data_IF_722687641522
#
_entry.id   IF_722687641522
#
_cell.length_a   1.000
_cell.length_b   1.000
_cell.length_c   1.000
_cell.angle_alpha   90.00
_cell.angle_beta   90.00
_cell.angle_gamma   90.00
#
_symmetry.space_group_name_H-M   'P 1'
#
loop_
_entity.id
_entity.type
_entity.pdbx_description
1 polymer ?
2 non-polymer ?
3 water ?
#
# COMPACT_ATOMS: atom_id res chain seq x y z
N UNK A 6 -19.67 -20.10 10.00
CA UNK A 6 -19.45 -19.09 8.92
C UNK A 6 -19.65 -17.69 9.46
N UNK A 7 -18.55 -17.09 9.95
CA UNK A 7 -18.60 -15.73 10.55
C UNK A 7 -19.37 -14.73 9.68
N UNK A 8 -19.91 -13.71 10.33
CA UNK A 8 -20.62 -12.65 9.61
C UNK A 8 -19.69 -11.88 8.66
N UNK A 9 -19.96 -11.94 7.34
CA UNK A 9 -19.24 -11.04 6.44
C UNK A 9 -19.39 -9.55 6.81
N UNK A 10 -18.36 -8.77 6.56
CA UNK A 10 -18.45 -7.32 6.65
C UNK A 10 -19.48 -6.86 5.64
N UNK A 11 -20.22 -5.81 5.95
CA UNK A 11 -21.13 -5.22 4.97
C UNK A 11 -20.51 -3.96 4.33
N UNK A 12 -19.23 -3.73 4.56
CA UNK A 12 -18.58 -2.52 4.04
C UNK A 12 -18.34 -2.66 2.54
N UNK A 13 -18.75 -1.65 1.75
CA UNK A 13 -18.40 -1.62 0.34
C UNK A 13 -16.88 -1.76 0.10
N UNK A 14 -16.51 -2.67 -0.81
CA UNK A 14 -15.11 -2.86 -1.19
C UNK A 14 -15.07 -3.27 -2.63
N UNK A 15 -13.95 -2.97 -3.29
CA UNK A 15 -13.71 -3.40 -4.67
C UNK A 15 -12.21 -3.43 -4.94
N UNK A 16 -11.82 -4.36 -5.78
CA UNK A 16 -10.45 -4.46 -6.27
C UNK A 16 -10.57 -5.04 -7.70
N UNK A 17 -10.40 -4.15 -8.69
CA UNK A 17 -10.53 -4.48 -10.07
C UNK A 17 -9.14 -4.38 -10.71
N UNK A 18 -8.96 -5.07 -11.82
CA UNK A 18 -7.65 -5.26 -12.41
C UNK A 18 -7.71 -4.95 -13.91
N UNK A 19 -6.55 -4.63 -14.52
CA UNK A 19 -6.44 -4.40 -15.95
C UNK A 19 -6.80 -5.66 -16.74
N UNK A 20 -7.54 -5.44 -17.82
CA UNK A 20 -7.83 -6.53 -18.72
C UNK A 20 -6.61 -6.86 -19.52
N UNK A 21 -6.03 -8.02 -19.27
CA UNK A 21 -4.79 -8.30 -20.00
C UNK A 21 -5.02 -8.60 -21.49
N UNK A 22 -6.26 -8.83 -21.89
CA UNK A 22 -6.59 -9.02 -23.30
C UNK A 22 -6.59 -7.72 -24.12
N UNK A 23 -6.90 -6.59 -23.43
CA UNK A 23 -7.14 -5.31 -24.06
C UNK A 23 -5.86 -4.50 -24.18
N UNK A 24 -4.93 -5.06 -24.93
CA UNK A 24 -3.66 -4.39 -25.34
C UNK A 24 -3.98 -3.02 -25.92
N UNK A 25 -3.14 -2.03 -25.61
CA UNK A 25 -3.32 -0.66 -26.06
C UNK A 25 -4.43 0.12 -25.38
N UNK A 26 -4.98 -0.43 -24.30
CA UNK A 26 -6.00 0.27 -23.50
C UNK A 26 -5.88 -0.13 -22.06
N UNK A 27 -6.62 0.56 -21.23
CA UNK A 27 -6.70 0.22 -19.82
C UNK A 27 -8.15 0.02 -19.46
N UNK A 28 -8.57 -1.21 -19.51
CA UNK A 28 -9.96 -1.55 -19.22
C UNK A 28 -10.01 -2.33 -17.90
N UNK A 29 -10.73 -1.79 -16.91
CA UNK A 29 -10.86 -2.45 -15.62
C UNK A 29 -11.88 -3.58 -15.69
N UNK A 30 -11.55 -4.70 -15.02
CA UNK A 30 -12.44 -5.86 -14.91
C UNK A 30 -12.63 -6.30 -13.44
N UNK A 31 -13.89 -6.63 -13.08
CA UNK A 31 -14.17 -7.45 -11.91
C UNK A 31 -14.43 -8.91 -12.27
N UNK A 32 -14.80 -9.16 -13.52
CA UNK A 32 -14.99 -10.49 -14.04
C UNK A 32 -13.68 -10.95 -14.54
N UNK A 33 -12.88 -11.43 -13.59
CA UNK A 33 -11.49 -11.82 -13.82
C UNK A 33 -11.04 -12.47 -12.54
N UNK A 34 -10.14 -13.43 -12.62
CA UNK A 34 -9.70 -14.12 -11.43
C UNK A 34 -9.12 -13.11 -10.44
N UNK A 35 -9.52 -13.25 -9.19
CA UNK A 35 -8.93 -12.48 -8.11
C UNK A 35 -9.24 -10.97 -8.22
N UNK A 36 -10.41 -10.65 -8.74
CA UNK A 36 -10.92 -9.30 -8.78
C UNK A 36 -12.29 -9.37 -8.18
N UNK A 37 -12.79 -8.26 -7.64
CA UNK A 37 -14.01 -8.33 -6.85
C UNK A 37 -14.70 -7.01 -6.66
N UNK A 38 -16.03 -7.13 -6.52
CA UNK A 38 -16.92 -6.10 -6.09
C UNK A 38 -17.73 -6.68 -4.93
N UNK A 39 -17.99 -5.90 -3.91
CA UNK A 39 -18.83 -6.38 -2.84
C UNK A 39 -19.58 -5.24 -2.16
N UNK A 40 -20.73 -5.61 -1.59
CA UNK A 40 -21.55 -4.74 -0.81
C UNK A 40 -21.99 -3.48 -1.56
N UNK A 41 -22.40 -3.65 -2.81
CA UNK A 41 -23.06 -2.56 -3.55
C UNK A 41 -22.15 -1.79 -4.52
N UNK A 42 -20.84 -1.99 -4.45
CA UNK A 42 -19.94 -1.31 -5.43
C UNK A 42 -20.20 -1.87 -6.82
N UNK A 43 -20.29 -0.99 -7.82
CA UNK A 43 -20.47 -1.36 -9.21
C UNK A 43 -19.31 -0.90 -10.10
N UNK A 44 -19.12 -1.60 -11.21
CA UNK A 44 -18.16 -1.21 -12.24
C UNK A 44 -18.97 -0.92 -13.43
N UNK A 45 -19.06 0.36 -13.82
CA UNK A 45 -19.92 0.76 -14.93
C UNK A 45 -19.19 1.77 -15.82
N UNK A 46 -19.12 1.49 -17.13
CA UNK A 46 -18.36 2.31 -18.08
C UNK A 46 -16.94 2.60 -17.57
N UNK A 47 -16.28 1.54 -17.14
CA UNK A 47 -14.89 1.61 -16.66
C UNK A 47 -14.65 2.45 -15.38
N UNK A 48 -15.71 2.76 -14.67
CA UNK A 48 -15.61 3.52 -13.45
C UNK A 48 -16.20 2.75 -12.29
N UNK A 49 -15.67 2.98 -11.08
CA UNK A 49 -16.23 2.44 -9.86
C UNK A 49 -17.28 3.39 -9.27
N UNK A 50 -18.43 2.82 -8.90
CA UNK A 50 -19.61 3.53 -8.45
C UNK A 50 -19.85 3.21 -7.00
N UNK A 51 -19.82 4.24 -6.16
CA UNK A 51 -19.90 4.19 -4.72
C UNK A 51 -21.36 4.10 -4.29
N UNK A 52 -21.74 3.07 -3.49
CA UNK A 52 -23.15 2.83 -3.09
C UNK A 52 -23.61 3.61 -1.88
N UNK A 53 -22.69 4.13 -1.07
CA UNK A 53 -23.05 4.89 0.13
C UNK A 53 -21.98 5.91 0.52
N UNK A 54 -22.38 6.98 1.22
CA UNK A 54 -21.47 8.03 1.62
C UNK A 54 -20.58 7.57 2.75
N UNK A 55 -19.42 8.18 2.91
CA UNK A 55 -18.52 7.80 3.98
C UNK A 55 -17.10 8.01 3.55
N UNK A 56 -16.17 7.74 4.48
CA UNK A 56 -14.77 7.71 4.16
C UNK A 56 -14.36 6.44 3.45
N UNK A 57 -13.53 6.59 2.44
CA UNK A 57 -12.98 5.43 1.73
C UNK A 57 -11.51 5.62 1.50
N UNK A 58 -10.77 4.53 1.60
CA UNK A 58 -9.46 4.45 0.97
C UNK A 58 -9.68 4.18 -0.50
N UNK A 59 -8.99 4.93 -1.35
CA UNK A 59 -8.95 4.71 -2.76
C UNK A 59 -7.47 4.48 -3.10
N UNK A 60 -7.19 3.41 -3.87
CA UNK A 60 -5.84 3.08 -4.27
C UNK A 60 -5.79 2.54 -5.69
N UNK A 61 -4.68 2.80 -6.36
CA UNK A 61 -4.42 2.19 -7.66
C UNK A 61 -2.94 2.06 -7.88
N UNK A 62 -2.49 0.95 -8.50
CA UNK A 62 -1.13 0.82 -9.02
C UNK A 62 -1.15 0.55 -10.53
N UNK A 63 -0.30 1.22 -11.26
CA UNK A 63 -0.05 0.88 -12.66
C UNK A 63 1.45 0.65 -12.79
N UNK A 64 1.84 -0.14 -13.77
CA UNK A 64 3.24 -0.41 -14.08
C UNK A 64 3.51 -0.13 -15.54
N UNK A 65 4.38 0.83 -15.80
CA UNK A 65 4.82 1.12 -17.15
C UNK A 65 6.18 0.45 -17.39
N UNK A 66 6.47 0.12 -18.66
CA UNK A 66 7.71 -0.53 -19.11
C UNK A 66 8.07 -0.04 -20.51
N UNK A 67 9.37 0.14 -20.77
CA UNK A 67 9.90 0.39 -22.13
C UNK A 67 11.27 -0.28 -22.35
N UNK A 68 11.62 -0.46 -23.62
CA UNK A 68 12.96 -0.93 -24.02
C UNK A 68 13.83 0.29 -24.39
N UNK A 69 14.71 0.68 -23.49
CA UNK A 69 15.55 1.87 -23.68
C UNK A 69 14.74 3.16 -23.80
N UNK A 70 15.38 4.23 -24.30
CA UNK A 70 14.79 5.57 -24.31
C UNK A 70 14.64 6.21 -25.73
N UNK A 71 13.42 6.70 -26.08
CA UNK A 71 13.16 7.28 -27.41
C UNK A 71 13.56 8.77 -27.56
N UNK A 72 13.52 9.27 -28.80
CA UNK A 72 13.96 10.63 -29.14
C UNK A 72 13.04 11.72 -28.58
N UNK A 73 11.73 11.48 -28.65
CA UNK A 73 10.74 12.35 -27.98
C UNK A 73 10.73 12.04 -26.47
N UNK A 74 10.51 13.07 -25.64
CA UNK A 74 10.56 12.90 -24.18
C UNK A 74 9.26 12.30 -23.65
N UNK A 75 9.40 11.22 -22.90
CA UNK A 75 8.27 10.47 -22.40
C UNK A 75 7.82 11.03 -21.05
N UNK A 76 6.53 11.35 -20.95
CA UNK A 76 5.87 11.68 -19.68
C UNK A 76 4.76 10.67 -19.38
N UNK A 77 4.84 10.05 -18.20
CA UNK A 77 3.93 9.00 -17.79
C UNK A 77 3.03 9.57 -16.70
N UNK A 78 1.69 9.57 -16.91
CA UNK A 78 0.73 10.04 -15.87
C UNK A 78 -0.26 8.96 -15.43
N UNK A 79 -0.71 9.09 -14.19
CA UNK A 79 -1.71 8.27 -13.61
C UNK A 79 -2.56 9.21 -12.77
N UNK A 80 -3.87 9.09 -12.91
CA UNK A 80 -4.80 10.00 -12.29
C UNK A 80 -6.06 9.22 -11.80
N UNK A 81 -6.46 9.47 -10.55
CA UNK A 81 -7.74 9.00 -10.02
C UNK A 81 -8.62 10.24 -9.87
N UNK A 82 -9.78 10.17 -10.46
CA UNK A 82 -10.71 11.32 -10.41
C UNK A 82 -12.14 10.91 -10.05
N UNK A 83 -12.90 11.91 -9.67
CA UNK A 83 -14.22 11.77 -9.06
C UNK A 83 -15.26 12.56 -9.91
N UNK A 84 -16.39 11.92 -10.24
CA UNK A 84 -17.57 12.55 -10.84
C UNK A 84 -18.70 12.38 -9.84
N UNK A 85 -19.05 13.47 -9.16
CA UNK A 85 -20.12 13.48 -8.15
C UNK A 85 -21.50 13.69 -8.77
N UNK A 86 -22.55 13.14 -8.18
CA UNK A 86 -23.92 13.32 -8.70
C UNK A 86 -24.29 14.83 -8.72
N UNK A 87 -23.77 15.58 -7.74
CA UNK A 87 -24.06 17.01 -7.61
C UNK A 87 -23.13 17.88 -8.42
N UNK A 88 -22.10 17.30 -9.03
CA UNK A 88 -21.23 18.08 -9.89
C UNK A 88 -20.58 17.13 -10.90
N UNK A 89 -21.25 16.94 -12.04
CA UNK A 89 -20.96 15.79 -12.89
C UNK A 89 -19.89 16.08 -13.92
N UNK A 90 -18.72 16.35 -13.36
CA UNK A 90 -17.52 16.78 -14.05
C UNK A 90 -16.31 16.15 -13.32
N UNK A 91 -15.31 15.73 -14.09
CA UNK A 91 -14.17 15.00 -13.48
C UNK A 91 -13.40 15.97 -12.66
N UNK A 92 -13.17 15.60 -11.42
CA UNK A 92 -12.28 16.38 -10.55
C UNK A 92 -11.17 15.38 -10.17
N UNK A 93 -9.90 15.78 -10.35
CA UNK A 93 -8.75 15.02 -9.85
C UNK A 93 -8.67 14.93 -8.35
N UNK A 94 -8.67 13.71 -7.81
CA UNK A 94 -8.37 13.46 -6.38
C UNK A 94 -6.88 13.13 -6.10
N UNK A 95 -6.26 12.41 -7.03
CA UNK A 95 -4.89 11.96 -6.90
C UNK A 95 -4.29 11.97 -8.29
N UNK A 96 -3.01 12.32 -8.37
CA UNK A 96 -2.31 12.22 -9.68
C UNK A 96 -0.80 12.13 -9.46
N UNK A 97 -0.11 11.53 -10.39
CA UNK A 97 1.33 11.56 -10.38
C UNK A 97 1.81 11.62 -11.82
N UNK A 98 3.02 12.12 -11.99
CA UNK A 98 3.70 12.21 -13.29
C UNK A 98 5.18 11.76 -13.16
N UNK A 99 5.65 10.90 -14.07
CA UNK A 99 7.03 10.40 -14.06
C UNK A 99 7.69 10.53 -15.44
N UNK A 100 8.97 10.89 -15.44
CA UNK A 100 9.80 10.88 -16.63
C UNK A 100 10.76 9.72 -16.53
N UNK A 101 10.45 8.60 -17.21
CA UNK A 101 11.30 7.43 -17.03
C UNK A 101 12.69 7.58 -17.64
N UNK A 102 12.87 8.55 -18.53
CA UNK A 102 14.10 8.66 -19.33
C UNK A 102 14.75 10.02 -19.14
N UNK A 103 15.88 10.03 -18.42
CA UNK A 103 16.63 11.25 -18.09
C UNK A 103 17.81 11.41 -19.06
N UNK A 106 19.12 7.68 -25.07
CA UNK A 106 20.16 6.63 -25.03
C UNK A 106 20.88 6.57 -26.39
N UNK A 107 22.22 6.49 -26.37
CA UNK A 107 23.00 6.61 -27.61
C UNK A 107 22.89 5.38 -28.48
N UNK A 108 22.78 5.55 -29.80
CA UNK A 108 22.43 4.42 -30.71
C UNK A 108 23.51 3.32 -30.79
N UNK A 112 20.20 -0.76 -24.78
CA UNK A 112 18.75 -0.49 -24.69
C UNK A 112 18.12 -1.31 -23.54
N UNK A 113 18.54 -1.00 -22.32
CA UNK A 113 18.11 -1.77 -21.14
C UNK A 113 16.64 -1.44 -20.83
N UNK A 114 15.83 -2.46 -20.50
CA UNK A 114 14.50 -2.16 -20.03
C UNK A 114 14.46 -1.26 -18.79
N UNK A 115 13.49 -0.37 -18.77
CA UNK A 115 13.13 0.40 -17.59
C UNK A 115 11.70 0.07 -17.16
N UNK A 116 11.44 0.19 -15.86
CA UNK A 116 10.10 -0.01 -15.27
C UNK A 116 9.77 1.16 -14.38
N UNK A 117 8.54 1.64 -14.46
CA UNK A 117 8.07 2.74 -13.66
C UNK A 117 6.72 2.36 -13.12
N UNK A 118 6.68 1.83 -11.88
CA UNK A 118 5.45 1.56 -11.14
C UNK A 118 4.94 2.86 -10.53
N UNK A 119 3.67 3.23 -10.74
CA UNK A 119 3.09 4.43 -10.05
C UNK A 119 1.95 3.95 -9.16
N UNK A 120 2.00 4.33 -7.89
CA UNK A 120 0.94 4.05 -6.92
C UNK A 120 0.25 5.35 -6.52
N UNK A 121 -1.08 5.33 -6.45
CA UNK A 121 -1.85 6.45 -5.97
C UNK A 121 -2.75 5.91 -4.86
N UNK A 122 -2.80 6.65 -3.75
CA UNK A 122 -3.55 6.28 -2.57
C UNK A 122 -3.99 7.48 -1.77
N UNK A 123 -5.18 7.44 -1.23
CA UNK A 123 -5.68 8.48 -0.36
C UNK A 123 -6.96 8.06 0.32
N UNK A 124 -7.35 8.82 1.36
CA UNK A 124 -8.56 8.55 2.10
C UNK A 124 -9.45 9.79 1.88
N UNK A 125 -10.67 9.57 1.38
CA UNK A 125 -11.55 10.68 0.95
C UNK A 125 -12.99 10.45 1.40
N UNK A 126 -13.67 11.54 1.69
CA UNK A 126 -15.10 11.54 1.91
C UNK A 126 -15.79 11.37 0.55
N UNK A 127 -16.52 10.28 0.38
CA UNK A 127 -17.30 10.10 -0.87
C UNK A 127 -18.79 10.18 -0.64
N UNK A 128 -19.52 10.53 -1.72
CA UNK A 128 -20.98 10.54 -1.69
C UNK A 128 -21.52 9.40 -2.45
N UNK A 129 -22.72 9.02 -2.09
CA UNK A 129 -23.47 8.04 -2.86
C UNK A 129 -23.64 8.43 -4.34
N UNK A 130 -23.42 7.45 -5.19
CA UNK A 130 -23.41 7.65 -6.61
C UNK A 130 -22.11 8.25 -7.18
N UNK A 131 -21.13 8.58 -6.35
CA UNK A 131 -19.83 9.03 -6.94
C UNK A 131 -19.31 7.98 -7.93
N UNK A 132 -18.80 8.44 -9.07
CA UNK A 132 -18.10 7.62 -10.04
C UNK A 132 -16.61 7.95 -10.05
N UNK A 133 -15.81 6.90 -9.91
CA UNK A 133 -14.38 7.04 -9.74
C UNK A 133 -13.72 6.44 -10.95
N UNK A 134 -12.83 7.18 -11.56
CA UNK A 134 -12.04 6.70 -12.66
C UNK A 134 -10.58 6.67 -12.25
N UNK A 135 -9.84 5.73 -12.83
CA UNK A 135 -8.37 5.62 -12.74
C UNK A 135 -7.80 5.46 -14.13
N UNK A 136 -6.97 6.40 -14.53
CA UNK A 136 -6.63 6.57 -15.95
C UNK A 136 -5.17 6.93 -16.15
N UNK A 137 -4.59 6.48 -17.26
CA UNK A 137 -3.19 6.85 -17.65
C UNK A 137 -3.18 7.52 -19.04
N UNK A 138 -2.12 8.27 -19.32
CA UNK A 138 -1.96 8.86 -20.66
C UNK A 138 -1.27 7.94 -21.66
N UNK A 139 -0.57 6.91 -21.21
CA UNK A 139 0.24 6.10 -22.14
C UNK A 139 -0.01 4.62 -22.08
N UNK A 140 -1.21 4.17 -22.52
CA UNK A 140 -1.51 2.74 -22.48
C UNK A 140 -0.56 1.89 -23.29
N UNK A 141 0.08 2.48 -24.29
CA UNK A 141 1.11 1.76 -25.04
C UNK A 141 2.36 1.39 -24.20
N UNK A 142 2.54 2.04 -23.05
CA UNK A 142 3.65 1.64 -22.14
C UNK A 142 3.22 0.76 -20.96
N UNK A 143 1.90 0.57 -20.80
CA UNK A 143 1.39 -0.30 -19.69
C UNK A 143 1.89 -1.68 -19.83
N UNK A 144 2.39 -2.27 -18.74
CA UNK A 144 2.80 -3.67 -18.72
C UNK A 144 1.75 -4.51 -17.96
N UNK A 145 1.02 -5.34 -18.71
CA UNK A 145 0.35 -6.54 -18.14
C UNK A 145 0.91 -7.89 -18.71
N UNK A 146 2.25 -8.00 -18.69
CA UNK A 146 2.99 -9.29 -18.83
C UNK A 146 2.63 -10.35 -17.77
N UNK A 147 2.03 -9.90 -16.66
CA UNK A 147 1.67 -10.76 -15.58
C UNK A 147 0.54 -10.12 -14.80
N UNK A 148 -0.26 -10.96 -14.19
CA UNK A 148 -1.34 -10.49 -13.35
C UNK A 148 -0.75 -9.76 -12.09
N UNK A 149 -1.56 -8.93 -11.45
CA UNK A 149 -1.21 -8.36 -10.14
C UNK A 149 -0.44 -7.07 -10.22
N UNK A 150 -0.15 -6.63 -11.46
CA UNK A 150 0.63 -5.43 -11.64
C UNK A 150 -0.18 -4.14 -11.72
N UNK A 151 -1.44 -4.23 -12.15
CA UNK A 151 -2.25 -3.04 -12.48
C UNK A 151 -3.62 -3.24 -11.90
N UNK A 152 -4.01 -2.34 -11.00
CA UNK A 152 -5.22 -2.50 -10.21
C UNK A 152 -5.71 -1.21 -9.62
N UNK A 153 -6.97 -1.28 -9.21
CA UNK A 153 -7.76 -0.12 -8.78
C UNK A 153 -8.75 -0.62 -7.77
N UNK A 154 -8.76 -0.03 -6.57
CA UNK A 154 -9.63 -0.49 -5.52
C UNK A 154 -10.12 0.55 -4.57
N UNK A 155 -11.21 0.25 -3.85
CA UNK A 155 -11.68 1.07 -2.76
C UNK A 155 -12.09 0.21 -1.57
N UNK A 156 -11.97 0.79 -0.38
CA UNK A 156 -12.39 0.17 0.87
C UNK A 156 -13.06 1.24 1.73
N UNK A 157 -14.37 1.12 1.96
CA UNK A 157 -15.08 2.04 2.87
C UNK A 157 -14.52 1.86 4.27
N UNK A 158 -14.16 2.94 4.95
CA UNK A 158 -13.68 2.80 6.33
C UNK A 158 -14.87 2.55 7.27
N UNK B 8 -14.27 -9.01 24.60
CA UNK B 8 -14.10 -10.29 23.84
C UNK B 8 -13.08 -10.06 22.72
N UNK B 9 -11.80 -10.48 22.92
CA UNK B 9 -10.81 -10.30 21.87
C UNK B 9 -11.31 -10.79 20.50
N UNK B 10 -10.88 -10.13 19.43
CA UNK B 10 -11.37 -10.47 18.12
C UNK B 10 -10.94 -11.88 17.79
N UNK B 11 -11.82 -12.61 17.11
CA UNK B 11 -11.50 -13.93 16.62
C UNK B 11 -11.27 -13.95 15.06
N UNK B 12 -11.10 -12.78 14.44
CA UNK B 12 -10.71 -12.68 13.01
C UNK B 12 -9.33 -13.28 12.72
N UNK B 13 -9.25 -14.16 11.70
CA UNK B 13 -7.94 -14.62 11.22
C UNK B 13 -7.01 -13.44 10.81
N UNK B 14 -5.78 -13.46 11.34
CA UNK B 14 -4.76 -12.44 11.05
C UNK B 14 -3.39 -13.04 11.09
N UNK B 15 -2.46 -12.45 10.35
CA UNK B 15 -1.05 -12.68 10.51
C UNK B 15 -0.29 -11.44 10.17
N UNK B 16 0.84 -11.27 10.85
CA UNK B 16 1.82 -10.29 10.49
C UNK B 16 3.19 -10.87 10.74
N UNK B 17 3.88 -11.27 9.67
CA UNK B 17 5.15 -11.99 9.81
C UNK B 17 6.25 -11.11 9.28
N UNK B 18 7.45 -11.30 9.84
CA UNK B 18 8.56 -10.43 9.55
C UNK B 18 9.77 -11.22 9.02
N UNK B 19 10.57 -10.59 8.20
CA UNK B 19 11.61 -11.33 7.52
C UNK B 19 12.80 -11.50 8.48
N UNK B 20 13.54 -12.58 8.29
CA UNK B 20 14.72 -12.92 9.06
C UNK B 20 15.97 -12.21 8.52
N UNK B 21 16.48 -11.23 9.26
CA UNK B 21 17.66 -10.55 8.79
C UNK B 21 18.88 -11.47 8.55
N UNK B 22 18.99 -12.60 9.26
CA UNK B 22 20.18 -13.41 9.10
C UNK B 22 20.03 -14.69 8.29
N UNK B 23 18.96 -14.75 7.50
CA UNK B 23 18.82 -15.83 6.53
C UNK B 23 19.32 -15.39 5.15
N UNK B 24 20.62 -15.49 4.92
CA UNK B 24 21.27 -15.08 3.65
C UNK B 24 20.69 -15.80 2.43
N UNK B 25 20.57 -15.08 1.31
CA UNK B 25 19.91 -15.59 0.08
C UNK B 25 18.43 -15.99 0.21
N UNK B 26 17.73 -15.47 1.20
CA UNK B 26 16.34 -15.87 1.40
C UNK B 26 15.49 -14.70 1.79
N UNK B 27 14.21 -14.78 1.42
CA UNK B 27 13.18 -14.03 2.10
C UNK B 27 12.33 -15.02 2.92
N UNK B 28 12.68 -15.12 4.20
CA UNK B 28 12.13 -16.09 5.11
C UNK B 28 11.31 -15.39 6.17
N UNK B 29 10.05 -15.77 6.27
CA UNK B 29 9.10 -15.15 7.19
C UNK B 29 9.10 -15.83 8.58
N UNK B 30 9.00 -15.02 9.64
CA UNK B 30 9.01 -15.49 11.05
C UNK B 30 7.82 -14.92 11.79
N UNK B 31 7.18 -15.73 12.63
CA UNK B 31 6.18 -15.22 13.59
C UNK B 31 6.67 -15.14 15.05
N UNK B 32 7.76 -15.86 15.36
CA UNK B 32 8.27 -15.91 16.74
C UNK B 32 9.24 -14.75 17.01
N UNK B 33 8.74 -13.53 16.84
CA UNK B 33 9.50 -12.31 16.99
C UNK B 33 8.57 -11.27 17.56
N UNK B 34 9.15 -10.23 18.14
CA UNK B 34 8.36 -9.14 18.75
C UNK B 34 7.45 -8.49 17.70
N UNK B 35 6.20 -8.19 18.06
CA UNK B 35 5.29 -7.46 17.16
C UNK B 35 5.03 -8.22 15.84
N UNK B 36 5.07 -9.55 15.91
CA UNK B 36 4.70 -10.40 14.80
C UNK B 36 3.66 -11.34 15.36
N UNK B 37 2.85 -11.94 14.49
CA UNK B 37 1.55 -12.50 14.84
C UNK B 37 1.06 -13.56 13.87
N UNK B 38 0.60 -14.69 14.40
CA UNK B 38 -0.29 -15.63 13.72
C UNK B 38 -1.43 -15.80 14.65
N UNK B 39 -2.66 -15.51 14.24
CA UNK B 39 -3.82 -15.75 15.12
C UNK B 39 -5.07 -16.25 14.42
N UNK B 40 -5.98 -16.75 15.28
CA UNK B 40 -7.29 -17.32 14.93
C UNK B 40 -7.28 -18.23 13.71
N UNK B 41 -6.26 -19.09 13.65
CA UNK B 41 -6.22 -20.18 12.66
C UNK B 41 -5.22 -20.07 11.53
N UNK B 42 -4.68 -18.87 11.31
CA UNK B 42 -3.72 -18.73 10.24
C UNK B 42 -2.46 -19.49 10.64
N UNK B 43 -1.92 -20.27 9.70
CA UNK B 43 -0.65 -20.97 9.89
C UNK B 43 0.41 -20.47 8.94
N UNK B 44 1.66 -20.70 9.32
CA UNK B 44 2.82 -20.41 8.51
C UNK B 44 3.44 -21.74 8.21
N UNK B 45 3.43 -22.14 6.96
CA UNK B 45 3.91 -23.46 6.57
C UNK B 45 4.68 -23.35 5.27
N UNK B 46 5.88 -23.93 5.24
CA UNK B 46 6.81 -23.84 4.11
C UNK B 46 6.89 -22.42 3.57
N UNK B 47 7.06 -21.46 4.49
CA UNK B 47 7.21 -20.04 4.18
C UNK B 47 5.97 -19.38 3.60
N UNK B 48 4.81 -20.02 3.76
CA UNK B 48 3.56 -19.53 3.24
C UNK B 48 2.53 -19.37 4.30
N UNK B 49 1.66 -18.40 4.16
CA UNK B 49 0.53 -18.23 5.06
C UNK B 49 -0.68 -19.03 4.56
N UNK B 50 -1.28 -19.80 5.47
CA UNK B 50 -2.34 -20.72 5.11
C UNK B 50 -3.63 -20.20 5.71
N UNK B 51 -4.63 -20.00 4.87
CA UNK B 51 -5.89 -19.36 5.22
C UNK B 51 -6.84 -20.42 5.80
N UNK B 52 -7.46 -20.15 6.96
CA UNK B 52 -8.26 -21.16 7.69
C UNK B 52 -9.75 -21.22 7.34
N UNK B 53 -10.32 -20.10 6.84
CA UNK B 53 -11.69 -20.05 6.40
C UNK B 53 -11.87 -19.12 5.19
N UNK B 54 -12.94 -19.35 4.42
CA UNK B 54 -13.28 -18.50 3.26
C UNK B 54 -13.73 -17.08 3.67
N UNK B 55 -13.48 -16.10 2.81
CA UNK B 55 -13.90 -14.75 3.12
C UNK B 55 -13.05 -13.68 2.42
N UNK B 56 -13.38 -12.45 2.69
CA UNK B 56 -12.61 -11.33 2.20
C UNK B 56 -11.49 -11.05 3.18
N UNK B 57 -10.29 -10.89 2.65
CA UNK B 57 -9.16 -10.50 3.44
C UNK B 57 -8.47 -9.30 2.83
N UNK B 58 -7.88 -8.49 3.69
CA UNK B 58 -6.81 -7.60 3.30
C UNK B 58 -5.55 -8.45 3.26
N UNK B 59 -4.72 -8.20 2.27
CA UNK B 59 -3.42 -8.90 2.13
C UNK B 59 -2.39 -7.82 1.82
N UNK B 60 -1.23 -7.89 2.45
CA UNK B 60 -0.28 -6.83 2.27
C UNK B 60 1.14 -7.32 2.51
N UNK B 61 2.09 -6.63 1.90
CA UNK B 61 3.50 -6.90 2.14
C UNK B 61 4.39 -5.69 1.87
N UNK B 62 5.47 -5.59 2.62
CA UNK B 62 6.47 -4.61 2.33
C UNK B 62 7.86 -5.24 2.25
N UNK B 63 8.65 -4.81 1.26
CA UNK B 63 10.08 -5.07 1.27
C UNK B 63 10.82 -3.74 1.11
N UNK B 64 12.08 -3.70 1.51
CA UNK B 64 12.94 -2.56 1.32
C UNK B 64 14.25 -3.04 0.74
N UNK B 65 14.59 -2.48 -0.41
CA UNK B 65 15.83 -2.79 -1.11
C UNK B 65 16.80 -1.63 -0.97
N UNK B 66 18.10 -1.95 -0.93
CA UNK B 66 19.17 -0.96 -0.86
C UNK B 66 20.44 -1.39 -1.61
N UNK B 67 20.99 -0.50 -2.44
CA UNK B 67 22.30 -0.72 -3.07
C UNK B 67 23.29 0.43 -2.87
N UNK B 68 24.57 0.12 -2.98
CA UNK B 68 25.62 1.13 -3.01
C UNK B 68 25.92 1.36 -4.48
N UNK B 69 25.48 2.50 -5.01
CA UNK B 69 25.69 2.82 -6.41
C UNK B 69 24.99 1.88 -7.40
N UNK B 70 25.55 1.82 -8.61
CA UNK B 70 24.87 1.23 -9.76
C UNK B 70 25.84 0.56 -10.71
N UNK B 71 25.70 -0.77 -10.91
CA UNK B 71 26.64 -1.48 -11.80
C UNK B 71 26.27 -1.46 -13.30
N UNK B 74 22.44 -3.98 -15.31
CA UNK B 74 21.01 -3.69 -15.22
C UNK B 74 20.39 -4.40 -13.99
N UNK B 75 19.94 -3.61 -13.02
CA UNK B 75 19.34 -4.16 -11.77
C UNK B 75 17.81 -4.06 -11.85
N UNK B 76 17.12 -5.21 -11.84
CA UNK B 76 15.64 -5.21 -11.70
C UNK B 76 15.24 -5.79 -10.35
N UNK B 77 14.29 -5.13 -9.68
CA UNK B 77 13.83 -5.58 -8.35
C UNK B 77 12.38 -5.99 -8.44
N UNK B 78 12.05 -7.22 -8.11
CA UNK B 78 10.64 -7.57 -8.11
C UNK B 78 10.15 -7.98 -6.72
N UNK B 79 8.86 -7.77 -6.50
CA UNK B 79 8.20 -8.24 -5.29
C UNK B 79 6.78 -8.69 -5.65
N UNK B 80 6.35 -9.81 -5.11
CA UNK B 80 5.19 -10.47 -5.59
C UNK B 80 4.50 -11.23 -4.46
N UNK B 81 3.23 -10.94 -4.27
CA UNK B 81 2.37 -11.79 -3.49
C UNK B 81 1.54 -12.68 -4.42
N UNK B 82 1.46 -13.97 -4.08
CA UNK B 82 0.80 -14.93 -4.88
C UNK B 82 -0.07 -15.88 -4.08
N UNK B 83 -1.06 -16.43 -4.76
CA UNK B 83 -2.07 -17.25 -4.20
C UNK B 83 -2.00 -18.65 -4.85
N UNK B 84 -2.03 -19.69 -4.01
CA UNK B 84 -2.25 -21.07 -4.50
C UNK B 84 -3.57 -21.52 -3.96
N UNK B 85 -4.53 -21.67 -4.83
CA UNK B 85 -5.85 -22.12 -4.39
C UNK B 85 -5.82 -23.63 -4.35
N UNK B 86 -6.42 -24.21 -3.31
CA UNK B 86 -6.40 -25.64 -3.06
C UNK B 86 -7.14 -26.41 -4.14
N UNK B 87 -8.25 -25.85 -4.62
CA UNK B 87 -9.02 -26.47 -5.70
C UNK B 87 -8.32 -26.46 -7.06
N UNK B 88 -7.66 -25.35 -7.39
CA UNK B 88 -7.16 -25.15 -8.71
C UNK B 88 -5.75 -25.67 -8.82
N UNK B 89 -5.05 -25.75 -7.68
CA UNK B 89 -3.64 -26.18 -7.61
C UNK B 89 -2.74 -25.38 -8.55
N UNK B 90 -2.99 -24.07 -8.63
CA UNK B 90 -2.18 -23.16 -9.45
C UNK B 90 -1.61 -22.03 -8.62
N UNK B 91 -0.45 -21.51 -9.04
CA UNK B 91 0.14 -20.36 -8.37
C UNK B 91 0.09 -19.10 -9.23
N UNK B 92 -0.68 -18.11 -8.78
CA UNK B 92 -0.91 -16.92 -9.54
C UNK B 92 -0.72 -15.64 -8.74
N UNK B 93 -0.29 -14.60 -9.43
CA UNK B 93 0.13 -13.36 -8.80
C UNK B 93 -1.13 -12.58 -8.44
N UNK B 94 -1.30 -12.23 -7.17
CA UNK B 94 -2.34 -11.27 -6.73
C UNK B 94 -1.85 -9.83 -6.81
N UNK B 95 -0.59 -9.60 -6.44
CA UNK B 95 -0.04 -8.25 -6.28
C UNK B 95 1.39 -8.29 -6.65
N UNK B 96 1.81 -7.38 -7.49
CA UNK B 96 3.19 -7.44 -8.00
C UNK B 96 3.75 -6.10 -8.53
N UNK B 97 5.03 -5.86 -8.24
CA UNK B 97 5.68 -4.66 -8.75
C UNK B 97 7.12 -4.96 -9.15
N UNK B 98 7.64 -4.12 -10.03
CA UNK B 98 8.98 -4.27 -10.60
C UNK B 98 9.54 -2.88 -10.65
N UNK B 99 10.74 -2.69 -10.11
CA UNK B 99 11.43 -1.42 -10.16
C UNK B 99 12.86 -1.59 -10.77
N UNK B 100 13.33 -0.56 -11.46
CA UNK B 100 14.67 -0.60 -12.08
C UNK B 100 15.33 0.64 -11.58
N UNK B 101 15.98 0.54 -10.43
CA UNK B 101 16.49 1.73 -9.76
C UNK B 101 17.70 2.44 -10.47
N UNK B 102 18.45 1.73 -11.31
CA UNK B 102 19.66 2.35 -11.89
C UNK B 102 19.46 2.99 -13.26
N UNK B 113 26.99 6.48 -3.83
CA UNK B 113 25.85 7.02 -3.10
C UNK B 113 24.75 5.95 -2.98
N UNK B 114 24.24 5.75 -1.75
CA UNK B 114 23.33 4.60 -1.55
C UNK B 114 21.91 4.95 -1.99
N UNK B 115 21.24 4.03 -2.71
CA UNK B 115 19.82 4.19 -3.03
C UNK B 115 18.92 3.25 -2.16
N UNK B 116 17.73 3.72 -1.81
CA UNK B 116 16.71 2.86 -1.16
C UNK B 116 15.43 2.78 -1.97
N UNK B 117 14.94 1.56 -2.23
CA UNK B 117 13.62 1.33 -2.87
C UNK B 117 12.61 0.52 -2.00
N UNK B 118 11.64 1.18 -1.38
CA UNK B 118 10.64 0.35 -0.68
C UNK B 118 9.56 -0.10 -1.67
N UNK B 119 8.93 -1.26 -1.46
CA UNK B 119 7.76 -1.67 -2.24
C UNK B 119 6.72 -2.15 -1.25
N UNK B 120 5.56 -1.46 -1.22
CA UNK B 120 4.42 -1.85 -0.38
C UNK B 120 3.33 -2.30 -1.36
N UNK B 121 2.83 -3.52 -1.18
CA UNK B 121 1.70 -4.04 -1.94
C UNK B 121 0.55 -4.27 -0.98
N UNK B 122 -0.65 -3.82 -1.37
CA UNK B 122 -1.84 -4.20 -0.62
C UNK B 122 -3.11 -4.20 -1.41
N UNK B 123 -4.07 -4.99 -0.97
CA UNK B 123 -5.34 -5.06 -1.67
C UNK B 123 -6.30 -5.89 -0.90
N UNK B 124 -7.54 -5.97 -1.39
CA UNK B 124 -8.56 -6.82 -0.78
C UNK B 124 -8.98 -7.90 -1.77
N UNK B 125 -9.13 -9.14 -1.24
CA UNK B 125 -9.25 -10.38 -2.00
C UNK B 125 -10.21 -11.38 -1.35
N UNK B 126 -10.92 -12.15 -2.19
CA UNK B 126 -11.74 -13.29 -1.72
C UNK B 126 -10.82 -14.50 -1.75
N UNK B 127 -10.71 -15.17 -0.61
CA UNK B 127 -9.90 -16.30 -0.50
C UNK B 127 -10.78 -17.48 -0.04
N UNK B 128 -10.24 -18.66 -0.22
CA UNK B 128 -10.88 -19.90 0.22
C UNK B 128 -9.99 -20.65 1.25
N UNK B 129 -10.66 -21.36 2.17
CA UNK B 129 -10.07 -22.25 3.15
C UNK B 129 -9.02 -23.12 2.49
N UNK B 130 -7.80 -23.12 3.03
CA UNK B 130 -6.74 -23.89 2.44
C UNK B 130 -5.89 -23.13 1.46
N UNK B 131 -6.34 -21.96 0.97
CA UNK B 131 -5.47 -21.15 0.12
C UNK B 131 -4.13 -20.96 0.86
N UNK B 132 -3.08 -20.91 0.07
CA UNK B 132 -1.74 -20.61 0.54
C UNK B 132 -1.22 -19.35 -0.17
N UNK B 133 -0.66 -18.45 0.60
CA UNK B 133 -0.16 -17.23 0.06
C UNK B 133 1.34 -17.12 0.25
N UNK B 134 2.04 -16.64 -0.75
CA UNK B 134 3.43 -16.40 -0.60
C UNK B 134 3.78 -14.98 -0.97
N UNK B 135 4.89 -14.52 -0.43
CA UNK B 135 5.38 -13.22 -0.73
C UNK B 135 6.84 -13.32 -0.99
N UNK B 136 7.25 -12.93 -2.21
CA UNK B 136 8.58 -13.23 -2.69
C UNK B 136 9.22 -12.13 -3.44
N UNK B 137 10.54 -12.22 -3.56
CA UNK B 137 11.31 -11.28 -4.30
C UNK B 137 12.34 -12.01 -5.13
N UNK B 138 13.01 -11.29 -6.01
CA UNK B 138 14.00 -11.90 -6.87
C UNK B 138 15.44 -11.66 -6.38
N UNK B 139 15.68 -10.60 -5.60
CA UNK B 139 17.05 -10.26 -5.17
C UNK B 139 17.13 -10.18 -3.65
N UNK B 140 17.08 -11.32 -2.97
CA UNK B 140 17.27 -11.23 -1.48
C UNK B 140 18.57 -10.53 -1.09
N UNK B 141 19.59 -10.53 -1.96
CA UNK B 141 20.85 -9.86 -1.66
C UNK B 141 20.70 -8.34 -1.49
N UNK B 142 19.67 -7.73 -2.09
CA UNK B 142 19.48 -6.28 -1.95
C UNK B 142 18.58 -5.91 -0.76
N UNK B 143 18.08 -6.90 -0.02
CA UNK B 143 17.26 -6.61 1.15
C UNK B 143 18.06 -5.80 2.14
N UNK B 144 17.40 -4.77 2.75
CA UNK B 144 17.94 -4.02 3.89
C UNK B 144 17.19 -4.29 5.20
N UNK B 145 17.94 -4.47 6.29
CA UNK B 145 17.40 -4.83 7.61
C UNK B 145 17.90 -3.88 8.71
N UNK B 146 18.37 -2.71 8.33
CA UNK B 146 19.01 -1.74 9.27
C UNK B 146 18.20 -1.52 10.55
N UNK B 147 16.89 -1.45 10.39
CA UNK B 147 15.96 -1.16 11.46
C UNK B 147 14.81 -2.17 11.37
N UNK B 148 14.05 -2.35 12.45
CA UNK B 148 12.91 -3.24 12.45
C UNK B 148 11.74 -2.65 11.61
N UNK B 149 10.78 -3.48 11.25
CA UNK B 149 9.58 -3.03 10.54
C UNK B 149 9.70 -2.68 9.06
N UNK B 150 10.82 -3.03 8.41
CA UNK B 150 11.06 -2.73 6.98
C UNK B 150 10.58 -3.83 5.99
N UNK B 151 10.38 -5.04 6.49
CA UNK B 151 10.14 -6.20 5.65
C UNK B 151 9.14 -7.12 6.33
N UNK B 152 7.96 -7.20 5.76
CA UNK B 152 6.85 -7.83 6.42
C UNK B 152 5.77 -8.24 5.41
N UNK B 153 4.86 -9.10 5.89
CA UNK B 153 3.86 -9.78 5.09
C UNK B 153 2.70 -10.09 6.02
N UNK B 154 1.46 -9.78 5.60
CA UNK B 154 0.30 -10.06 6.44
C UNK B 154 -1.06 -10.20 5.77
N UNK B 155 -2.04 -10.69 6.57
CA UNK B 155 -3.42 -10.74 6.12
C UNK B 155 -4.33 -10.42 7.28
N UNK B 156 -5.50 -9.90 6.94
CA UNK B 156 -6.47 -9.49 7.88
C UNK B 156 -7.86 -9.82 7.34
N UNK B 157 -8.60 -10.72 8.01
CA UNK B 157 -9.97 -11.07 7.61
C UNK B 157 -10.86 -9.89 7.82
N UNK B 158 -11.64 -9.55 6.79
CA UNK B 158 -12.66 -8.53 6.97
C UNK B 158 -13.87 -9.09 7.72
N UNK C 10 -20.82 1.57 15.50
CA UNK C 10 -19.61 0.76 15.89
C UNK C 10 -19.03 1.25 17.21
N UNK C 11 -18.68 0.31 18.07
CA UNK C 11 -18.01 0.64 19.31
C UNK C 11 -16.49 0.57 19.21
N UNK C 12 -15.96 0.16 18.05
CA UNK C 12 -14.50 -0.04 17.91
C UNK C 12 -13.68 1.26 17.97
N UNK C 13 -12.64 1.28 18.80
CA UNK C 13 -11.75 2.45 18.78
C UNK C 13 -11.22 2.69 17.36
N UNK C 14 -11.10 3.96 16.98
CA UNK C 14 -10.81 4.30 15.61
C UNK C 14 -10.24 5.68 15.58
N UNK C 15 -9.28 5.89 14.70
CA UNK C 15 -8.79 7.25 14.49
C UNK C 15 -8.26 7.39 13.10
N UNK C 16 -8.50 8.55 12.55
CA UNK C 16 -7.90 8.92 11.31
C UNK C 16 -7.60 10.40 11.44
N UNK C 17 -6.33 10.76 11.51
CA UNK C 17 -5.90 12.13 11.74
C UNK C 17 -5.09 12.58 10.57
N UNK C 18 -5.07 13.88 10.34
CA UNK C 18 -4.47 14.40 9.13
C UNK C 18 -3.45 15.46 9.51
N UNK C 19 -2.55 15.75 8.56
CA UNK C 19 -1.43 16.63 8.80
C UNK C 19 -1.86 18.07 8.59
N UNK C 20 -1.42 18.94 9.48
CA UNK C 20 -1.61 20.39 9.35
C UNK C 20 -0.79 21.00 8.21
N UNK C 21 -1.44 21.30 7.08
CA UNK C 21 -0.72 21.93 5.98
C UNK C 21 -0.19 23.34 6.33
N UNK C 22 -0.58 23.86 7.51
CA UNK C 22 -0.26 25.22 7.93
C UNK C 22 0.81 25.29 8.99
N UNK C 23 1.42 24.15 9.35
CA UNK C 23 2.50 24.14 10.36
C UNK C 23 3.87 24.39 9.73
N UNK C 24 4.82 24.85 10.54
CA UNK C 24 6.13 25.28 10.04
C UNK C 24 7.14 24.18 10.31
N UNK C 25 7.68 23.59 9.23
CA UNK C 25 8.72 22.55 9.32
C UNK C 25 8.54 21.43 10.35
N UNK C 26 7.29 21.07 10.66
CA UNK C 26 7.00 19.91 11.53
C UNK C 26 5.81 19.11 10.94
N UNK C 27 5.68 17.84 11.35
CA UNK C 27 4.55 17.04 10.94
C UNK C 27 3.53 16.97 12.09
N UNK C 28 2.51 17.81 12.04
CA UNK C 28 1.54 17.94 13.14
C UNK C 28 0.23 17.31 12.74
N UNK C 29 -0.26 16.37 13.55
CA UNK C 29 -1.47 15.64 13.22
C UNK C 29 -2.67 16.37 13.86
N UNK C 30 -3.76 16.52 13.11
CA UNK C 30 -4.98 17.15 13.59
C UNK C 30 -6.13 16.17 13.50
N UNK C 31 -6.97 16.13 14.52
CA UNK C 31 -8.23 15.38 14.50
C UNK C 31 -9.45 16.26 14.13
N UNK C 36 -11.27 13.80 9.30
CA UNK C 36 -10.55 13.22 10.44
C UNK C 36 -11.49 12.72 11.54
N UNK C 37 -11.07 11.65 12.22
CA UNK C 37 -11.89 10.97 13.23
C UNK C 37 -11.04 10.69 14.47
N UNK C 38 -11.67 10.78 15.65
CA UNK C 38 -11.19 10.17 16.89
C UNK C 38 -12.42 9.69 17.61
N UNK C 39 -12.59 8.39 17.76
CA UNK C 39 -13.79 7.90 18.43
C UNK C 39 -13.56 6.66 19.28
N UNK C 40 -14.46 6.47 20.24
CA UNK C 40 -14.45 5.33 21.11
C UNK C 40 -13.16 5.15 21.86
N UNK C 41 -12.64 6.26 22.38
CA UNK C 41 -11.51 6.21 23.34
C UNK C 41 -10.15 6.62 22.78
N UNK C 42 -10.01 6.70 21.45
CA UNK C 42 -8.72 7.03 20.89
C UNK C 42 -8.47 8.51 21.08
N UNK C 43 -7.26 8.85 21.53
CA UNK C 43 -6.91 10.22 21.80
C UNK C 43 -5.67 10.60 21.01
N UNK C 44 -5.55 11.89 20.72
CA UNK C 44 -4.38 12.49 20.16
C UNK C 44 -3.69 13.38 21.23
N UNK C 45 -2.64 12.82 21.87
CA UNK C 45 -1.83 13.53 22.88
C UNK C 45 -0.34 13.57 22.43
N UNK C 46 0.26 14.75 22.44
CA UNK C 46 1.67 14.91 22.07
C UNK C 46 1.97 14.43 20.63
N UNK C 47 1.01 14.63 19.72
CA UNK C 47 1.15 14.21 18.33
C UNK C 47 1.18 12.66 18.19
N UNK C 48 0.71 11.96 19.22
CA UNK C 48 0.71 10.52 19.28
C UNK C 48 -0.69 10.02 19.50
N UNK C 49 -1.05 8.86 18.91
CA UNK C 49 -2.33 8.24 19.21
C UNK C 49 -2.22 7.37 20.42
N UNK C 50 -3.26 7.43 21.25
CA UNK C 50 -3.30 6.67 22.50
C UNK C 50 -4.31 5.55 22.44
N UNK C 51 -3.88 4.35 22.81
CA UNK C 51 -4.70 3.15 22.68
C UNK C 51 -5.56 2.96 23.92
N UNK C 52 -6.90 2.98 23.75
CA UNK C 52 -7.82 2.92 24.92
C UNK C 52 -7.98 1.53 25.49
N UNK C 53 -7.84 0.51 24.65
CA UNK C 53 -7.95 -0.86 25.10
C UNK C 53 -7.04 -1.81 24.33
N UNK C 54 -6.91 -2.99 24.94
CA UNK C 54 -6.07 -4.08 24.50
C UNK C 54 -6.75 -4.72 23.31
N UNK C 55 -5.94 -5.18 22.35
CA UNK C 55 -6.39 -6.06 21.27
C UNK C 55 -5.62 -5.88 19.96
N UNK C 56 -6.24 -6.37 18.88
CA UNK C 56 -5.71 -6.22 17.52
C UNK C 56 -6.14 -4.92 16.84
N UNK C 57 -5.15 -4.21 16.30
CA UNK C 57 -5.34 -3.00 15.56
C UNK C 57 -4.71 -3.10 14.18
N UNK C 58 -5.44 -2.66 13.16
CA UNK C 58 -4.81 -2.23 11.92
C UNK C 58 -4.28 -0.79 12.07
N UNK C 59 -3.02 -0.60 11.76
CA UNK C 59 -2.40 0.73 11.84
C UNK C 59 -1.88 1.11 10.46
N UNK C 60 -2.10 2.34 10.03
CA UNK C 60 -1.79 2.70 8.63
C UNK C 60 -1.33 4.16 8.57
N UNK C 61 -0.56 4.50 7.56
CA UNK C 61 -0.16 5.89 7.35
C UNK C 61 0.32 6.12 5.96
N UNK C 62 0.24 7.37 5.51
CA UNK C 62 0.92 7.82 4.29
C UNK C 62 1.51 9.23 4.52
N UNK C 63 2.65 9.52 3.92
CA UNK C 63 3.22 10.85 3.90
C UNK C 63 3.66 11.08 2.49
N UNK C 64 3.63 12.34 2.05
CA UNK C 64 4.15 12.70 0.71
C UNK C 64 5.25 13.70 0.85
N UNK C 65 6.28 13.58 -0.01
CA UNK C 65 7.42 14.48 -0.07
C UNK C 65 7.48 15.10 -1.46
N UNK C 66 7.97 16.35 -1.53
CA UNK C 66 8.23 17.07 -2.78
C UNK C 66 9.53 17.83 -2.66
N UNK C 67 10.29 17.88 -3.75
CA UNK C 67 11.40 18.83 -3.88
C UNK C 67 11.54 19.39 -5.28
N UNK C 68 12.10 20.59 -5.37
CA UNK C 68 12.45 21.22 -6.64
C UNK C 68 13.89 20.82 -6.90
N UNK C 69 14.12 20.04 -7.96
CA UNK C 69 15.48 19.57 -8.31
C UNK C 69 16.21 18.84 -7.19
N UNK C 70 17.47 18.50 -7.43
CA UNK C 70 18.30 17.79 -6.43
C UNK C 70 19.45 18.67 -5.92
N UNK C 71 19.71 18.65 -4.59
CA UNK C 71 20.86 19.33 -3.96
C UNK C 71 22.17 18.51 -3.95
N UNK C 72 23.20 19.03 -3.27
CA UNK C 72 24.50 18.32 -3.10
C UNK C 72 24.56 17.47 -1.80
N UNK C 73 23.73 17.81 -0.81
CA UNK C 73 23.46 16.88 0.30
C UNK C 73 22.63 15.70 -0.24
N UNK C 74 23.04 14.48 0.08
CA UNK C 74 22.26 13.29 -0.27
C UNK C 74 21.00 13.22 0.62
N UNK C 75 19.83 13.37 0.00
CA UNK C 75 18.57 13.44 0.72
C UNK C 75 18.05 12.02 0.98
N UNK C 76 17.87 11.66 2.26
CA UNK C 76 17.15 10.43 2.61
C UNK C 76 15.85 10.76 3.34
N UNK C 77 14.76 10.18 2.82
CA UNK C 77 13.44 10.37 3.37
C UNK C 77 12.99 9.13 4.15
N UNK C 78 12.75 9.25 5.44
CA UNK C 78 12.21 8.12 6.19
C UNK C 78 10.85 8.43 6.79
N UNK C 79 10.10 7.36 7.01
CA UNK C 79 8.77 7.42 7.64
C UNK C 79 8.61 6.18 8.47
N UNK C 80 8.17 6.36 9.69
CA UNK C 80 8.24 5.33 10.65
C UNK C 80 7.12 5.44 11.64
N UNK C 81 6.44 4.32 11.88
CA UNK C 81 5.43 4.21 12.90
C UNK C 81 5.98 3.37 14.07
N UNK C 82 5.90 3.92 15.29
CA UNK C 82 6.53 3.33 16.46
C UNK C 82 5.47 3.06 17.50
N UNK C 83 5.74 2.05 18.29
CA UNK C 83 4.95 1.74 19.40
C UNK C 83 5.78 2.20 20.63
N UNK C 84 5.13 2.96 21.50
CA UNK C 84 5.66 3.37 22.82
C UNK C 84 4.84 2.65 23.87
N UNK C 85 5.46 1.66 24.52
CA UNK C 85 4.77 0.80 25.45
C UNK C 85 4.43 1.58 26.74
N UNK C 86 3.18 1.42 27.19
CA UNK C 86 2.70 1.94 28.47
C UNK C 86 3.69 1.57 29.59
N UNK C 87 4.17 0.32 29.54
CA UNK C 87 5.29 -0.16 30.37
C UNK C 87 6.39 0.90 30.60
N UNK C 90 9.84 3.48 26.24
CA UNK C 90 10.57 2.61 25.28
C UNK C 90 9.85 2.52 23.94
N UNK C 91 10.58 2.84 22.89
CA UNK C 91 10.02 3.02 21.56
C UNK C 91 10.62 2.01 20.57
N UNK C 92 9.72 1.32 19.84
CA UNK C 92 10.09 0.24 18.88
C UNK C 92 9.37 0.44 17.52
N UNK C 93 10.14 0.35 16.43
CA UNK C 93 9.56 0.46 15.07
C UNK C 93 8.59 -0.65 14.86
N UNK C 94 7.41 -0.33 14.33
CA UNK C 94 6.45 -1.35 13.90
C UNK C 94 6.48 -1.48 12.38
N UNK C 95 6.60 -0.34 11.71
CA UNK C 95 6.52 -0.20 10.26
C UNK C 95 7.39 0.96 9.84
N UNK C 96 8.27 0.73 8.86
CA UNK C 96 9.25 1.73 8.51
C UNK C 96 9.73 1.63 7.11
N UNK C 97 9.95 2.76 6.46
CA UNK C 97 10.57 2.74 5.16
C UNK C 97 11.43 3.97 4.85
N UNK C 98 12.21 3.87 3.77
CA UNK C 98 13.17 4.89 3.44
C UNK C 98 13.16 5.02 1.91
N UNK C 99 13.23 6.26 1.44
CA UNK C 99 13.38 6.53 0.01
C UNK C 99 14.56 7.46 -0.32
N UNK C 100 15.21 7.22 -1.43
CA UNK C 100 16.26 8.13 -1.91
C UNK C 100 15.78 8.82 -3.21
N UNK C 101 15.20 10.04 -3.10
CA UNK C 101 14.55 10.64 -4.31
C UNK C 101 15.51 10.89 -5.48
N UNK C 102 16.70 11.39 -5.16
CA UNK C 102 17.76 11.56 -6.16
C UNK C 102 18.60 10.30 -6.26
N UNK C 113 14.00 20.29 -12.02
CA UNK C 113 12.91 19.32 -12.15
C UNK C 113 12.37 18.92 -10.77
N UNK C 114 11.13 19.33 -10.44
CA UNK C 114 10.54 18.82 -9.20
C UNK C 114 10.37 17.28 -9.24
N UNK C 115 10.60 16.63 -8.10
CA UNK C 115 10.33 15.19 -7.91
C UNK C 115 9.30 15.07 -6.80
N UNK C 116 8.57 13.94 -6.77
CA UNK C 116 7.47 13.70 -5.79
C UNK C 116 7.57 12.24 -5.31
N UNK C 117 7.48 12.00 -4.02
CA UNK C 117 7.58 10.62 -3.52
C UNK C 117 6.68 10.42 -2.31
N UNK C 118 5.77 9.43 -2.38
CA UNK C 118 4.99 9.09 -1.20
C UNK C 118 5.70 8.00 -0.38
N UNK C 119 5.41 7.88 0.90
CA UNK C 119 5.74 6.64 1.62
C UNK C 119 4.50 6.20 2.32
N UNK C 120 4.14 4.92 2.14
CA UNK C 120 2.86 4.36 2.65
C UNK C 120 3.04 3.01 3.38
N UNK C 121 2.41 2.89 4.58
CA UNK C 121 2.67 1.85 5.57
C UNK C 121 1.36 1.31 6.06
N UNK C 122 1.35 0.07 6.53
CA UNK C 122 0.14 -0.49 7.17
C UNK C 122 0.34 -1.94 7.53
N UNK C 123 -0.14 -2.31 8.71
CA UNK C 123 -0.21 -3.70 9.13
C UNK C 123 -1.05 -3.91 10.40
N UNK C 124 -1.22 -5.16 10.78
CA UNK C 124 -1.96 -5.56 11.97
C UNK C 124 -1.03 -5.91 13.19
N UNK C 125 -1.40 -5.37 14.36
CA UNK C 125 -0.60 -5.48 15.59
C UNK C 125 -1.44 -5.68 16.85
N UNK C 126 -0.95 -6.56 17.72
CA UNK C 126 -1.44 -6.67 19.10
C UNK C 126 -0.88 -5.47 19.90
N UNK C 127 -1.76 -4.70 20.50
CA UNK C 127 -1.37 -3.57 21.32
C UNK C 127 -2.02 -3.71 22.71
N UNK C 128 -1.51 -2.94 23.67
CA UNK C 128 -2.06 -2.96 25.06
C UNK C 128 -2.66 -1.61 25.47
N UNK C 129 -3.59 -1.62 26.41
CA UNK C 129 -4.18 -0.38 26.91
C UNK C 129 -3.04 0.55 27.31
N UNK C 130 -3.06 1.76 26.79
CA UNK C 130 -2.09 2.77 27.15
C UNK C 130 -0.93 2.93 26.21
N UNK C 131 -0.78 2.00 25.24
CA UNK C 131 0.32 2.13 24.30
C UNK C 131 0.13 3.41 23.54
N UNK C 132 1.20 4.10 23.27
CA UNK C 132 1.13 5.22 22.38
C UNK C 132 1.72 4.80 21.00
N UNK C 133 1.25 5.46 19.95
CA UNK C 133 1.77 5.26 18.61
C UNK C 133 2.15 6.57 17.98
N UNK C 134 3.33 6.63 17.36
CA UNK C 134 3.79 7.82 16.67
C UNK C 134 3.95 7.53 15.23
N UNK C 135 3.86 8.56 14.41
CA UNK C 135 4.09 8.46 12.99
C UNK C 135 4.97 9.63 12.58
N UNK C 136 6.25 9.36 12.30
CA UNK C 136 7.21 10.45 12.17
C UNK C 136 8.02 10.35 10.90
N UNK C 137 8.56 11.50 10.50
CA UNK C 137 9.51 11.56 9.38
C UNK C 137 10.83 12.22 9.82
N UNK C 138 11.89 12.07 9.02
CA UNK C 138 13.15 12.78 9.29
C UNK C 138 13.26 14.18 8.65
N UNK C 139 12.53 14.43 7.56
CA UNK C 139 12.67 15.66 6.75
C UNK C 139 11.33 16.37 6.49
N UNK C 140 10.74 17.00 7.51
CA UNK C 140 9.48 17.74 7.31
C UNK C 140 9.56 18.88 6.28
N UNK C 141 10.74 19.46 6.15
CA UNK C 141 11.01 20.47 5.12
C UNK C 141 10.69 19.99 3.66
N UNK C 142 10.45 18.69 3.46
CA UNK C 142 10.14 18.21 2.10
C UNK C 142 8.68 17.70 1.98
N UNK C 143 7.87 17.96 3.00
CA UNK C 143 6.44 17.63 2.96
C UNK C 143 5.69 18.28 1.77
N UNK C 144 4.64 17.62 1.28
CA UNK C 144 3.87 18.12 0.11
C UNK C 144 2.36 18.13 0.42
N UNK C 145 1.77 19.33 0.53
CA UNK C 145 0.42 19.51 1.12
C UNK C 145 -0.62 20.09 0.13
N UNK C 148 -3.39 16.41 -1.11
CA UNK C 148 -4.55 16.59 -0.19
C UNK C 148 -5.45 15.35 -0.12
N UNK C 149 -5.66 14.80 1.09
CA UNK C 149 -6.26 13.44 1.23
C UNK C 149 -5.16 12.38 1.25
N UNK C 150 -3.91 12.85 1.24
CA UNK C 150 -2.76 11.99 1.10
C UNK C 150 -1.72 11.96 2.24
N UNK C 151 -1.79 12.88 3.22
CA UNK C 151 -0.95 12.76 4.43
C UNK C 151 -1.81 12.48 5.67
N UNK C 152 -1.72 11.26 6.21
CA UNK C 152 -2.63 10.82 7.28
C UNK C 152 -2.01 9.70 8.06
N UNK C 153 -2.65 9.40 9.19
CA UNK C 153 -2.23 8.42 10.18
C UNK C 153 -3.51 7.90 10.85
N UNK C 154 -3.64 6.58 10.99
CA UNK C 154 -4.79 6.03 11.66
C UNK C 154 -4.76 4.61 12.11
N UNK C 155 -5.71 4.27 12.98
CA UNK C 155 -5.84 2.92 13.50
C UNK C 155 -7.30 2.47 13.51
N UNK C 156 -7.52 1.17 13.51
CA UNK C 156 -8.85 0.68 13.74
C UNK C 156 -8.71 -0.60 14.50
N UNK C 157 -9.46 -0.69 15.62
CA UNK C 157 -9.61 -1.92 16.35
C UNK C 157 -10.38 -2.95 15.53
N UNK C 158 -9.84 -4.17 15.49
CA UNK C 158 -10.42 -5.26 14.75
C UNK C 158 -11.42 -6.01 15.60
X LIG D 1 -3.40 -4.25 4.75
X LIG D 1 -3.35 -3.24 5.64
X LIG D 1 -2.19 -3.31 6.37
X LIG D 1 -3.39 -2.01 4.95
X LIG D 1 -3.64 -1.83 3.60
X LIG D 1 -4.35 -2.76 2.81
X LIG D 1 -4.60 -2.46 1.46
X LIG D 1 -4.17 -1.26 0.95
X LIG D 1 -3.50 -0.33 1.75
X LIG D 1 -3.23 -0.63 3.06
X LIG D 1 -2.50 0.32 3.96
X LIG D 1 -3.16 1.63 4.03
X LIG D 1 -2.59 2.78 3.68
X LIG D 1 -1.18 2.93 3.15
X LIG D 1 -4.39 1.89 4.49
X LIG D 1 -4.57 3.28 4.40
X LIG D 1 -3.45 3.79 3.88
X LIG D 1 -5.43 1.07 4.95
X LIG D 1 -6.64 1.66 5.36
X LIG D 1 -6.80 3.07 5.28
X LIG D 1 -5.78 3.86 4.77
X LIG D 1 -7.70 0.88 5.85
X LIG D 1 -8.54 1.43 6.82
X LIG D 1 -9.56 0.72 7.33
X LIG D 1 -9.81 -0.54 6.88
X LIG D 1 -9.00 -1.12 5.90
X LIG D 1 -7.95 -0.40 5.38
X LIG D 1 -10.87 -1.25 7.47
X LIG D 1 -11.26 -2.54 7.03
X LIG D 1 -12.47 -2.21 6.14
X LIG D 1 -13.53 -1.58 6.89
X LIG D 1 -13.06 -0.41 7.67
X LIG D 1 -11.74 -0.61 8.42
#
# INVERSE_FOLDING_TARGET
SVRSSSRTPSDKPVAHVVANPQAEGQLQWLNRRANALLANGVELRDNQLVVPSEGLYLIYSQVLFKGQGCPSTHVLLTHTISRIAVSYQTKVNLLSAIKSPCQRETPEGAEAKPWYEPIYLGGVFQLEKGDRLSAEINRPDYLDFAESGQVYFGIIAL
SVRSSSRTPSDKPVAHVVANPQAEGQLQWLNRRANALLANGVELRDNQLVVPSEGLYLIYSQVLFKGQGCPSTHVLLTHTISRIAVSYQTKVNLLSAIKSPCQRETPEGAEAKPWYEPIYLGGVFQLEKGDRLSAEINRPDYLDFAESGQVYFGIIAL
SVRSSSRTPSDKPVAHVVANPQAEGQLQWLNRRANALLANGVELRDNQLVVPSEGLYLIYSQVLFKGQGCPSTHVLLTHTISRIAVSYQTKVNLLSAIKSPCQRETPEGAEAKPWYEPIYLGGVFQLEKGDRLSAEINRPDYLDFAESGQVYFGIIAL
A7G F2 C16 F1 O C15 C14 C13 C12 C11 C10 C9 N2 C2 C1 C8 C3 N1 C7 C6 C5 C4 C17 C21 N3 C20 C19 C18 N4 C25 C24 N5 C23 C22
#
